data_IF_665804929940
#
_entry.id   IF_665804929940
#
_cell.length_a   1.000
_cell.length_b   1.000
_cell.length_c   1.000
_cell.angle_alpha   90.00
_cell.angle_beta   90.00
_cell.angle_gamma   90.00
#
_symmetry.space_group_name_H-M   'P 1'
#
loop_
_entity.id
_entity.type
_entity.pdbx_description
1 polymer ?
#
# COMPACT_ATOMS: atom_id res chain seq x y z
N UNK A 1 -5.26 -65.78 13.11
CA UNK A 1 -4.57 -63.99 13.49
C UNK A 1 -5.41 -63.20 12.45
N UNK A 2 -6.55 -63.09 12.08
CA UNK A 2 -6.86 -62.40 10.80
C UNK A 2 -8.40 -61.03 11.33
N UNK A 3 -9.04 -61.89 12.34
CA UNK A 3 -9.85 -61.43 13.44
C UNK A 3 -9.78 -60.23 13.90
N UNK A 4 -9.08 -60.20 14.92
CA UNK A 4 -8.30 -58.96 15.73
C UNK A 4 -8.16 -57.83 15.03
N UNK A 5 -7.39 -57.57 13.58
CA UNK A 5 -7.31 -56.46 12.68
C UNK A 5 -8.63 -55.61 12.33
N UNK A 6 -9.48 -56.68 12.21
CA UNK A 6 -10.84 -56.33 11.51
C UNK A 6 -12.06 -55.54 12.66
N UNK A 7 -11.59 -55.80 13.91
CA UNK A 7 -12.45 -55.42 15.07
C UNK A 7 -11.98 -54.26 15.27
N UNK A 8 -10.48 -53.65 15.22
CA UNK A 8 -9.64 -52.10 15.59
C UNK A 8 -10.22 -51.30 14.57
N UNK A 9 -10.24 -51.58 13.24
CA UNK A 9 -10.84 -50.61 12.32
C UNK A 9 -11.90 -50.52 12.35
N UNK A 10 -12.74 -51.50 12.89
CA UNK A 10 -14.10 -50.93 12.88
C UNK A 10 -14.68 -50.42 14.21
N UNK A 11 -14.21 -50.42 15.24
CA UNK A 11 -13.98 -49.49 16.53
C UNK A 11 -13.69 -48.15 16.39
N UNK A 12 -12.81 -47.87 15.41
CA UNK A 12 -12.12 -46.52 15.42
C UNK A 12 -13.13 -45.61 14.07
N UNK A 13 -13.66 -46.64 13.59
CA UNK A 13 -14.85 -45.69 12.31
C UNK A 13 -16.15 -45.44 13.28
N UNK A 14 -16.48 -45.84 14.34
CA UNK A 14 -17.47 -45.72 15.04
C UNK A 14 -17.64 -44.27 16.06
N UNK A 15 -16.32 -44.24 16.28
CA UNK A 15 -15.66 -43.00 17.15
C UNK A 15 -15.71 -41.59 16.88
N UNK A 16 -15.65 -41.39 15.16
CA UNK A 16 -15.31 -40.39 14.47
C UNK A 16 -16.80 -39.80 13.62
N UNK A 17 -17.87 -40.38 13.98
CA UNK A 17 -19.47 -40.29 13.59
C UNK A 17 -20.44 -39.67 14.10
N UNK A 18 -20.35 -38.98 15.56
CA UNK A 18 -20.71 -38.97 16.40
C UNK A 18 -21.44 -37.49 17.16
N UNK A 19 -21.69 -36.60 16.39
CA UNK A 19 -22.26 -35.00 16.93
C UNK A 19 -22.71 -34.50 15.81
N UNK A 20 -23.82 -35.35 15.68
CA UNK A 20 -25.01 -34.32 15.06
C UNK A 20 -26.42 -34.93 15.81
N UNK A 21 -26.94 -33.83 16.83
CA UNK A 21 -27.89 -33.80 17.58
C UNK A 21 -29.21 -33.17 16.10
N UNK A 22 -30.17 -33.99 16.08
CA UNK A 22 -31.68 -33.91 15.37
C UNK A 22 -32.56 -33.23 16.34
N UNK A 23 -33.53 -32.04 16.57
CA UNK A 23 -34.25 -32.73 16.93
C UNK A 23 -35.63 -32.17 16.43
N UNK A 24 -36.55 -32.94 16.13
CA UNK A 24 -37.96 -32.44 15.06
C UNK A 24 -39.16 -32.11 15.28
N UNK A 25 -40.00 -31.84 14.24
CA UNK A 25 -41.03 -30.90 14.32
C UNK A 25 -41.76 -32.11 15.32
N UNK A 26 -42.90 -30.76 16.33
CA UNK A 26 -44.24 -31.47 16.10
C UNK A 26 -45.22 -30.33 15.92
N UNK A 27 -46.12 -30.94 15.18
CA UNK A 27 -47.45 -29.71 15.09
C UNK A 27 -47.77 -29.13 16.03
N UNK A 28 -48.25 -27.86 15.78
CA UNK A 28 -49.65 -27.50 16.56
C UNK A 28 -49.73 -26.38 15.60
N UNK A 29 -51.47 -26.11 15.45
CA UNK A 29 -52.49 -25.66 14.40
C UNK A 29 -52.69 -24.27 15.48
N UNK A 30 -53.05 -23.02 14.36
CA UNK A 30 -53.84 -22.16 14.99
C UNK A 30 -52.88 -20.55 15.56
N UNK A 31 -53.92 -18.97 15.02
CA UNK A 31 -55.06 -18.83 13.79
C UNK A 31 -54.45 -17.86 13.42
N UNK A 32 -55.45 -17.69 12.44
CA UNK A 32 -55.31 -16.34 11.10
C UNK A 32 -55.59 -15.03 11.89
N UNK A 33 -54.49 -13.79 11.55
CA UNK A 33 -54.59 -12.94 12.00
C UNK A 33 -54.81 -11.61 10.34
N UNK A 34 -55.15 -10.69 10.74
CA UNK A 34 -56.29 -10.41 9.87
C UNK A 34 -55.34 -9.32 8.44
N UNK A 35 -55.88 -8.97 7.43
CA UNK A 35 -55.90 -8.32 6.06
C UNK A 35 -55.26 -7.20 6.41
N UNK A 36 -54.14 -6.36 6.36
CA UNK A 36 -54.63 -5.01 6.69
C UNK A 36 -53.74 -4.89 5.03
N UNK A 37 -54.45 -3.61 4.49
CA UNK A 37 -54.13 -3.47 3.46
C UNK A 37 -53.03 -2.86 2.65
N UNK A 38 -52.03 -3.39 1.86
CA UNK A 38 -50.99 -2.79 1.05
C UNK A 38 -51.38 -1.25 0.35
N UNK A 39 -51.33 -0.04 0.59
CA UNK A 39 -50.49 0.44 -0.56
C UNK A 39 -50.74 0.41 -2.11
N UNK A 40 -51.52 1.15 -2.90
CA UNK A 40 -51.29 0.63 -4.18
C UNK A 40 -49.39 1.50 -4.88
N UNK A 41 -49.40 0.53 -5.54
CA UNK A 41 -48.38 0.44 -6.57
C UNK A 41 -48.13 1.99 -7.98
N UNK A 42 -47.10 2.51 -7.37
CA UNK A 42 -47.40 3.62 -8.72
C UNK A 42 -47.47 2.76 -10.27
N UNK A 43 -48.40 3.32 -11.25
CA UNK A 43 -48.30 2.45 -12.34
C UNK A 43 -46.90 2.97 -13.12
N UNK A 44 -47.16 2.61 -14.51
CA UNK A 44 -46.03 3.19 -15.65
C UNK A 44 -44.73 2.75 -14.85
N UNK A 45 -44.23 1.41 -15.28
CA UNK A 45 -43.00 0.86 -15.46
C UNK A 45 -42.97 -0.24 -16.29
N UNK A 46 -42.98 0.01 -17.92
CA UNK A 46 -43.17 -1.20 -19.14
C UNK A 46 -41.95 -1.83 -18.66
N UNK A 47 -42.20 -3.24 -18.78
CA UNK A 47 -40.80 -4.28 -18.35
C UNK A 47 -40.32 -4.17 -19.58
N UNK A 48 -38.95 -3.67 -20.10
CA UNK A 48 -38.09 -3.79 -20.84
C UNK A 48 -37.79 -5.48 -20.77
N UNK A 49 -37.53 -5.91 -22.11
CA UNK A 49 -37.78 -6.88 -22.56
C UNK A 49 -36.28 -7.91 -21.91
N UNK A 50 -36.09 -8.64 -21.77
CA UNK A 50 -34.89 -9.63 -20.86
C UNK A 50 -33.87 -9.17 -22.25
N UNK A 51 -32.83 -8.55 -22.15
CA UNK A 51 -31.88 -8.58 -23.02
C UNK A 51 -30.95 -9.76 -22.41
N UNK A 52 -30.92 -10.46 -23.38
CA UNK A 52 -29.28 -11.68 -23.26
C UNK A 52 -28.16 -11.23 -23.10
N UNK A 53 -27.14 -11.25 -21.88
CA UNK A 53 -26.38 -11.17 -22.35
C UNK A 53 -25.41 -11.40 -23.85
N UNK A 54 -24.69 -10.60 -23.86
CA UNK A 54 -24.12 -10.66 -25.15
C UNK A 54 -22.82 -12.34 -25.12
N UNK A 55 -23.15 -12.51 -26.10
CA UNK A 55 -22.92 -14.25 -26.22
C UNK A 55 -21.19 -13.82 -26.20
N UNK A 56 -20.51 -14.32 -25.13
CA UNK A 56 -18.85 -14.63 -25.29
C UNK A 56 -18.61 -14.88 -26.42
N UNK A 57 -17.37 -13.50 -26.99
CA UNK A 57 -17.01 -14.82 -28.74
C UNK A 57 -16.51 -15.74 -28.55
N UNK A 58 -17.01 -16.33 -29.38
CA UNK A 58 -16.51 -17.80 -29.59
C UNK A 58 -15.14 -18.10 -30.17
N UNK A 59 -13.92 -18.63 -29.36
CA UNK A 59 -12.87 -19.14 -29.03
C UNK A 59 -12.49 -19.37 -30.91
N UNK A 60 -11.47 -18.23 -30.88
CA UNK A 60 -11.07 -18.42 -32.55
C UNK A 60 -10.53 -19.75 -33.33
N UNK A 61 -10.84 -20.04 -34.36
CA UNK A 61 -10.65 -21.05 -35.25
C UNK A 61 -9.05 -21.30 -35.14
N UNK A 62 -8.94 -22.28 -33.88
CA UNK A 62 -7.35 -22.83 -33.79
C UNK A 62 -6.49 -22.91 -32.69
N UNK A 63 -7.16 -22.42 -31.40
CA UNK A 63 -7.17 -22.86 -29.89
C UNK A 63 -8.41 -23.84 -29.37
N UNK A 64 -8.09 -25.41 -30.03
CA UNK A 64 -8.81 -26.67 -29.46
C UNK A 64 -8.45 -26.56 -28.54
N UNK A 65 -9.21 -26.73 -27.23
CA UNK A 65 -8.41 -27.29 -25.87
C UNK A 65 -8.06 -28.43 -26.24
N UNK A 66 -7.06 -29.30 -25.99
CA UNK A 66 -6.50 -30.65 -25.91
C UNK A 66 -7.30 -31.62 -25.63
N UNK A 67 -7.39 -32.65 -26.67
CA UNK A 67 -8.39 -33.30 -26.44
C UNK A 67 -7.52 -34.55 -25.78
N UNK A 68 -8.61 -35.10 -24.88
CA UNK A 68 -8.01 -35.84 -23.87
C UNK A 68 -7.28 -37.26 -24.37
N UNK A 69 -7.25 -37.51 -25.65
CA UNK A 69 -6.33 -38.27 -26.33
C UNK A 69 -4.68 -37.99 -26.47
N UNK A 70 -5.30 -36.59 -26.83
CA UNK A 70 -3.80 -35.97 -27.26
C UNK A 70 -3.00 -35.50 -25.71
N UNK A 71 -3.58 -34.96 -24.75
CA UNK A 71 -2.96 -35.08 -23.16
C UNK A 71 -2.03 -36.94 -23.00
N UNK A 72 -3.16 -37.79 -22.97
CA UNK A 72 -2.37 -38.89 -22.69
C UNK A 72 -1.27 -39.34 -23.47
N UNK A 73 -1.52 -39.44 -25.25
CA UNK A 73 -0.30 -39.39 -25.99
C UNK A 73 0.41 -38.66 -25.79
N UNK A 74 0.65 -37.32 -24.93
CA UNK A 74 1.67 -36.38 -24.50
C UNK A 74 2.28 -37.37 -23.35
N UNK A 75 1.62 -37.23 -22.47
CA UNK A 75 2.27 -37.96 -20.95
C UNK A 75 2.53 -39.26 -21.21
N UNK A 76 2.77 -39.84 -22.47
CA UNK A 76 3.18 -41.43 -22.86
C UNK A 76 4.83 -41.37 -23.11
N UNK A 77 4.44 -39.83 -23.58
CA UNK A 77 5.86 -39.69 -24.08
C UNK A 77 7.46 -38.79 -22.97
N UNK A 78 6.85 -38.94 -21.82
CA UNK A 78 7.46 -38.58 -20.86
C UNK A 78 8.09 -38.91 -19.70
N UNK A 79 9.26 -39.65 -19.51
CA UNK A 79 9.88 -40.45 -18.79
C UNK A 79 9.48 -40.72 -17.37
N UNK A 80 9.42 -41.95 -16.83
CA UNK A 80 8.08 -41.95 -15.69
C UNK A 80 9.41 -41.83 -14.70
N UNK A 81 10.32 -41.88 -14.83
CA UNK A 81 12.05 -41.66 -14.09
C UNK A 81 12.53 -39.66 -13.84
N UNK A 82 12.11 -39.47 -15.20
CA UNK A 82 12.04 -37.89 -14.91
C UNK A 82 11.12 -37.23 -13.98
N UNK A 83 9.67 -37.50 -14.28
CA UNK A 83 8.32 -37.17 -13.39
C UNK A 83 8.64 -37.17 -12.28
N UNK A 84 9.18 -39.13 -11.93
CA UNK A 84 9.16 -39.17 -9.52
C UNK A 84 10.52 -38.14 -9.76
N UNK A 85 11.41 -37.60 -10.25
CA UNK A 85 12.68 -36.80 -9.77
C UNK A 85 11.89 -35.41 -9.60
N UNK A 86 11.06 -34.74 -10.81
CA UNK A 86 10.79 -33.85 -10.42
C UNK A 86 9.72 -33.10 -9.29
N UNK A 87 8.97 -34.93 -9.34
CA UNK A 87 7.89 -34.91 -8.30
C UNK A 87 8.59 -34.77 -6.73
N UNK A 88 9.85 -35.72 -6.77
CA UNK A 88 10.36 -35.43 -5.02
C UNK A 88 11.39 -34.08 -4.77
N UNK A 89 11.69 -33.30 -5.90
CA UNK A 89 12.20 -31.95 -5.66
C UNK A 89 10.93 -31.03 -5.41
N UNK A 90 10.18 -31.28 -6.02
CA UNK A 90 8.70 -30.44 -5.36
C UNK A 90 8.10 -30.72 -4.21
N UNK A 91 8.36 -31.94 -3.63
CA UNK A 91 7.63 -32.59 -2.76
C UNK A 91 8.85 -31.83 -1.43
N UNK A 92 10.46 -31.98 -1.37
CA UNK A 92 11.34 -31.01 -0.81
C UNK A 92 11.02 -29.98 -0.67
N UNK A 93 10.81 -29.30 -1.81
CA UNK A 93 10.58 -27.93 -1.56
C UNK A 93 9.29 -27.56 -0.95
N UNK A 94 8.18 -27.85 -1.10
CA UNK A 94 6.96 -27.94 -0.05
C UNK A 94 7.10 -28.05 1.16
N UNK A 95 7.96 -29.66 1.98
CA UNK A 95 8.75 -29.09 3.07
C UNK A 95 9.19 -28.28 3.83
N UNK A 96 10.26 -27.81 2.62
CA UNK A 96 11.14 -26.67 3.37
C UNK A 96 10.37 -25.47 3.22
N UNK A 97 9.00 -24.80 2.36
CA UNK A 97 8.33 -23.96 2.96
C UNK A 97 7.38 -24.25 3.74
N UNK A 98 7.22 -25.19 4.30
CA UNK A 98 6.24 -25.40 5.36
C UNK A 98 7.37 -25.16 6.65
N UNK A 99 8.18 -25.61 6.25
CA UNK A 99 9.56 -25.10 7.82
C UNK A 99 9.27 -23.97 8.27
N UNK A 100 9.81 -22.83 6.63
CA UNK A 100 10.14 -21.87 6.96
C UNK A 100 8.60 -21.00 7.52
N UNK A 101 7.43 -21.26 7.30
CA UNK A 101 6.02 -20.81 7.52
C UNK A 101 5.79 -21.20 9.12
N UNK A 102 6.49 -22.15 9.33
CA UNK A 102 6.33 -22.28 10.82
C UNK A 102 7.32 -21.63 11.73
N UNK A 103 8.66 -21.46 11.45
CA UNK A 103 9.27 -20.35 11.68
C UNK A 103 8.79 -19.07 11.71
N UNK A 104 8.13 -18.60 10.83
CA UNK A 104 7.68 -17.06 10.40
C UNK A 104 6.44 -16.97 11.48
N UNK A 105 5.61 -17.84 11.82
CA UNK A 105 4.84 -18.00 12.53
C UNK A 105 5.48 -17.49 14.20
N UNK A 106 6.29 -18.85 14.38
CA UNK A 106 6.56 -18.40 16.15
C UNK A 106 7.35 -17.13 15.83
N UNK A 107 7.93 -16.27 14.68
CA UNK A 107 8.04 -15.42 14.77
C UNK A 107 7.11 -13.90 14.89
N UNK A 108 6.07 -14.21 14.40
CA UNK A 108 4.68 -13.45 14.43
C UNK A 108 4.45 -13.89 15.95
N UNK A 109 4.31 -14.70 16.55
CA UNK A 109 3.45 -14.42 17.69
C UNK A 109 4.81 -14.41 18.58
N UNK A 110 5.98 -14.67 18.85
CA UNK A 110 6.93 -13.35 19.88
C UNK A 110 7.06 -11.98 19.42
N UNK A 111 6.48 -11.50 18.43
CA UNK A 111 6.50 -10.07 18.25
C UNK A 111 5.07 -9.64 18.70
N UNK A 112 4.01 -10.37 18.00
CA UNK A 112 2.66 -10.21 19.14
C UNK A 112 2.87 -10.16 20.78
N UNK A 113 3.16 -11.11 21.81
CA UNK A 113 3.79 -10.98 22.78
C UNK A 113 4.36 -9.88 23.39
N UNK A 114 5.11 -9.32 22.62
CA UNK A 114 6.02 -8.36 22.49
C UNK A 114 5.08 -7.08 22.45
N UNK A 115 4.52 -6.86 21.43
CA UNK A 115 3.24 -5.87 21.07
C UNK A 115 1.97 -5.85 22.06
N UNK A 116 1.64 -6.97 22.48
CA UNK A 116 0.71 -7.30 24.18
C UNK A 116 1.50 -6.73 25.46
N UNK A 117 2.88 -6.78 25.66
CA UNK A 117 3.77 -6.19 26.64
C UNK A 117 4.08 -4.77 26.93
N UNK A 118 4.41 -3.99 25.32
CA UNK A 118 4.09 -2.82 25.36
C UNK A 118 3.02 -1.76 25.65
N UNK A 119 1.66 -3.09 25.17
CA UNK A 119 0.63 -1.95 25.35
C UNK A 119 -0.14 -1.82 27.16
N UNK A 120 0.40 -3.19 27.44
CA UNK A 120 0.00 -2.72 28.90
C UNK A 120 1.21 -2.18 29.96
N UNK A 121 2.04 -1.67 28.69
CA UNK A 121 2.97 -0.79 29.89
C UNK A 121 2.45 0.83 29.01
N UNK A 122 1.77 0.89 28.28
CA UNK A 122 0.92 2.00 28.08
C UNK A 122 -0.42 2.27 28.66
N UNK A 123 -0.92 1.47 28.76
CA UNK A 123 -2.35 1.52 30.00
C UNK A 123 -1.74 1.53 31.46
N UNK A 124 -0.84 0.78 31.89
CA UNK A 124 -0.46 1.40 33.00
C UNK A 124 0.53 2.83 33.54
N UNK A 125 1.20 3.57 32.45
CA UNK A 125 1.32 4.62 31.69
C UNK A 125 0.20 5.79 32.27
N UNK A 126 -0.77 5.37 31.23
CA UNK A 126 -2.13 6.34 31.68
C UNK A 126 -2.72 6.32 32.76
N UNK A 127 -2.88 5.05 33.87
CA UNK A 127 -2.83 5.17 34.79
C UNK A 127 -2.58 5.70 35.34
N UNK A 128 -0.99 5.64 35.48
CA UNK A 128 -0.17 6.37 36.31
C UNK A 128 -0.44 7.90 36.41
N UNK A 129 -0.86 8.61 35.24
CA UNK A 129 -1.03 9.76 34.95
C UNK A 129 -2.19 10.28 35.65
N UNK A 130 -3.33 9.33 35.36
CA UNK A 130 -4.81 9.62 35.89
C UNK A 130 -4.68 10.02 37.63
N UNK A 131 -3.67 8.90 38.24
CA UNK A 131 -3.61 9.05 39.59
C UNK A 131 -3.30 10.20 39.83
N UNK A 132 -2.08 10.68 39.44
CA UNK A 132 -1.03 12.12 39.58
C UNK A 132 -1.74 13.17 39.66
N UNK A 133 -2.77 13.21 38.86
CA UNK A 133 -4.04 14.43 38.60
C UNK A 133 -3.10 15.35 37.32
N UNK A 134 -2.34 14.89 36.75
CA UNK A 134 -2.21 15.52 35.66
C UNK A 134 -3.29 15.36 34.18
N UNK A 135 -3.90 16.69 34.14
CA UNK A 135 -4.75 16.80 33.06
C UNK A 135 -4.04 16.49 31.76
N UNK A 136 -4.65 16.17 30.52
CA UNK A 136 -3.98 15.95 29.38
C UNK A 136 -3.39 17.20 29.29
N UNK A 137 -2.57 17.97 28.24
CA UNK A 137 -2.41 18.96 27.53
C UNK A 137 -3.08 18.95 26.42
N UNK A 138 -4.10 20.53 26.49
CA UNK A 138 -4.94 20.74 25.57
C UNK A 138 -4.20 20.70 24.68
N UNK A 139 -4.32 19.75 23.34
CA UNK A 139 -4.02 19.98 22.33
C UNK A 139 -3.73 21.22 21.51
N UNK A 140 -2.52 21.31 20.89
CA UNK A 140 -1.56 22.55 19.93
C UNK A 140 -3.09 22.95 19.21
N UNK A 141 -3.31 24.61 19.01
CA UNK A 141 -4.68 25.23 17.86
C UNK A 141 -4.08 25.23 17.07
N UNK A 142 -5.06 24.39 16.35
CA UNK A 142 -4.78 24.13 14.66
C UNK A 142 -4.17 25.04 13.79
N UNK A 143 -3.63 25.06 12.86
CA UNK A 143 -2.61 26.06 12.26
C UNK A 143 -4.00 27.12 11.10
N UNK A 144 -4.44 28.19 11.80
CA UNK A 144 -5.44 28.64 11.07
C UNK A 144 -6.23 29.41 11.58
N UNK A 145 -6.62 29.18 13.00
CA UNK A 145 -7.57 30.37 13.41
C UNK A 145 -6.85 31.47 13.88
N UNK A 146 -7.09 32.37 13.16
CA UNK A 146 -6.96 34.05 13.32
C UNK A 146 -8.08 34.56 14.53
N UNK A 147 -7.25 34.86 15.59
CA UNK A 147 -8.54 36.05 16.14
C UNK A 147 -9.02 36.76 16.06
N UNK A 148 -10.17 37.34 15.93
CA UNK A 148 -11.07 38.01 15.62
C UNK A 148 -10.95 39.49 16.17
N UNK A 149 -10.74 40.63 16.15
CA UNK A 149 -10.66 41.74 17.16
C UNK A 149 -11.80 42.46 17.59
N UNK A 150 -12.22 42.33 18.95
CA UNK A 150 -13.48 43.06 18.97
C UNK A 150 -13.12 44.43 18.81
N UNK A 151 -14.49 44.63 18.24
CA UNK A 151 -14.51 46.34 18.69
C UNK A 151 -15.63 46.99 19.56
N UNK A 152 -15.20 47.61 20.12
CA UNK A 152 -15.78 48.88 21.22
C UNK A 152 -15.33 49.81 21.47
N UNK A 153 -15.58 51.03 21.55
CA UNK A 153 -15.83 52.30 21.10
C UNK A 153 -15.12 52.98 22.33
N UNK A 154 -14.23 53.87 22.38
CA UNK A 154 -14.23 55.33 22.83
C UNK A 154 -12.99 56.29 22.66
N UNK A 155 -13.67 57.76 22.45
CA UNK A 155 -13.04 59.00 22.01
C UNK A 155 -12.07 59.40 22.84
N UNK A 156 -10.91 60.15 22.16
CA UNK A 156 -10.30 61.12 21.99
C UNK A 156 -9.68 61.84 23.90
N UNK A 157 -8.46 61.52 24.13
CA UNK A 157 -7.64 62.88 24.21
C UNK A 157 -6.42 63.03 24.74
N UNK A 158 -4.99 63.89 24.44
CA UNK A 158 -4.09 64.39 24.91
C UNK A 158 -3.41 63.88 25.81
N UNK A 159 -2.33 63.93 25.43
CA UNK A 159 -0.51 63.97 26.51
C UNK A 159 -0.81 64.17 28.02
N UNK A 160 0.09 63.93 28.22
CA UNK A 160 1.29 64.23 29.12
C UNK A 160 2.73 62.79 28.97
N UNK A 161 3.93 63.23 29.19
CA UNK A 161 5.10 62.46 29.05
C UNK A 161 6.13 62.85 30.20
N UNK A 162 7.40 62.89 30.74
CA UNK A 162 7.56 61.46 30.84
C UNK A 162 8.47 61.30 32.24
N UNK A 163 9.55 60.16 33.15
CA UNK A 163 10.68 59.99 32.48
C UNK A 163 11.61 58.81 32.33
N UNK A 164 12.70 58.82 31.71
CA UNK A 164 13.52 57.27 31.09
C UNK A 164 13.70 55.96 31.96
N UNK A 165 13.97 55.55 31.83
CA UNK A 165 15.08 54.17 31.89
C UNK A 165 16.05 53.30 30.81
N UNK A 166 17.04 53.63 31.05
CA UNK A 166 18.41 52.57 30.18
C UNK A 166 17.30 51.15 29.24
N UNK A 167 18.02 50.92 28.06
CA UNK A 167 17.89 49.39 27.29
C UNK A 167 19.19 49.60 26.95
N UNK A 168 20.01 48.42 27.33
CA UNK A 168 21.33 47.63 26.95
C UNK A 168 21.11 46.51 26.43
N UNK A 169 21.52 45.64 25.40
CA UNK A 169 20.91 44.76 24.93
C UNK A 169 21.19 43.53 25.18
N UNK A 170 20.12 42.71 24.66
CA UNK A 170 20.71 40.73 25.05
C UNK A 170 19.88 40.22 23.74
N UNK A 171 20.80 39.33 23.20
CA UNK A 171 21.13 39.45 21.85
C UNK A 171 19.84 38.12 21.79
N UNK A 172 19.09 37.99 20.28
CA UNK A 172 18.58 36.38 19.91
C UNK A 172 19.90 35.94 20.31
N UNK A 173 19.01 34.32 20.52
CA UNK A 173 19.63 32.62 20.16
C UNK A 173 19.55 32.62 18.94
N UNK A 174 20.50 32.22 18.04
CA UNK A 174 20.55 31.86 16.37
C UNK A 174 19.94 30.11 16.71
N UNK A 175 19.63 30.07 15.61
CA UNK A 175 19.19 28.45 14.57
C UNK A 175 19.70 27.46 15.34
N UNK A 176 19.22 26.64 15.97
CA UNK A 176 19.75 24.94 16.10
C UNK A 176 20.06 24.35 14.58
N UNK A 177 21.26 23.66 14.73
CA UNK A 177 21.08 22.69 13.17
C UNK A 177 20.58 21.94 13.20
N UNK A 178 20.69 20.96 11.98
CA UNK A 178 19.55 19.90 11.82
C UNK A 178 19.84 18.72 12.32
N UNK A 179 19.48 18.24 13.42
CA UNK A 179 19.93 17.09 14.09
C UNK A 179 20.15 15.69 12.32
N UNK A 180 21.47 15.51 12.70
CA UNK A 180 22.07 14.40 12.11
C UNK A 180 21.41 12.74 12.79
N UNK A 181 20.63 12.35 11.70
CA UNK A 181 19.47 10.73 11.50
C UNK A 181 20.62 9.98 11.39
N UNK A 182 20.84 9.09 12.59
CA UNK A 182 21.97 7.91 12.89
C UNK A 182 21.57 7.16 11.31
N UNK A 183 22.65 7.18 10.54
CA UNK A 183 22.81 5.87 9.57
C UNK A 183 22.51 4.23 10.22
N UNK A 184 21.49 3.88 10.07
CA UNK A 184 21.20 2.81 10.12
C UNK A 184 21.97 1.55 9.20
N UNK A 185 23.14 1.33 9.24
CA UNK A 185 23.47 0.05 8.74
C UNK A 185 22.09 -1.57 9.12
N UNK A 186 21.76 -1.91 8.04
CA UNK A 186 21.30 -3.42 8.32
C UNK A 186 21.48 -3.59 7.17
N UNK A 187 21.86 -4.33 7.00
CA UNK A 187 22.51 -5.80 6.28
C UNK A 187 21.78 -7.25 6.48
N UNK A 188 20.29 -7.15 6.32
CA UNK A 188 19.64 -8.30 6.47
C UNK A 188 18.37 -7.94 5.81
N UNK A 189 18.25 -7.02 4.77
CA UNK A 189 16.94 -6.57 4.31
C UNK A 189 16.22 -7.37 3.45
N UNK A 190 15.13 -8.40 3.93
CA UNK A 190 14.61 -9.21 3.14
C UNK A 190 13.84 -8.49 1.66
N UNK A 191 14.01 -9.46 0.76
CA UNK A 191 13.92 -8.57 -0.64
C UNK A 191 12.53 -7.40 -0.95
N UNK A 192 13.20 -6.50 -1.76
CA UNK A 192 11.74 -5.41 -1.62
C UNK A 192 10.62 -6.17 -2.24
N UNK A 193 9.53 -5.66 -1.92
CA UNK A 193 8.32 -6.48 -2.83
C UNK A 193 7.91 -6.22 -3.84
N UNK A 194 7.37 -7.08 -4.57
CA UNK A 194 7.17 -6.88 -6.40
C UNK A 194 5.74 -6.71 -6.52
N UNK A 195 5.57 -5.99 -7.55
CA UNK A 195 4.00 -5.93 -7.58
C UNK A 195 3.48 -7.70 -8.12
N UNK A 196 3.76 -8.20 -8.70
CA UNK A 196 3.55 -9.61 -9.10
C UNK A 196 2.99 -10.22 -7.69
N UNK A 197 3.72 -10.52 -6.82
CA UNK A 197 3.56 -11.56 -5.67
C UNK A 197 2.84 -10.66 -4.73
N UNK A 198 3.27 -9.57 -4.46
CA UNK A 198 2.99 -8.84 -3.00
C UNK A 198 1.81 -7.62 -3.12
N UNK A 199 2.05 -6.94 -4.55
CA UNK A 199 0.78 -6.05 -4.46
C UNK A 199 -0.11 -5.73 -5.16
N UNK A 200 -0.19 -6.59 -6.78
CA UNK A 200 -1.28 -7.36 -7.14
C UNK A 200 -2.19 -8.41 -6.22
N UNK A 201 -2.10 -8.82 -5.48
CA UNK A 201 -3.12 -8.91 -4.51
C UNK A 201 -3.99 -8.13 -3.71
N UNK A 202 -3.42 -7.20 -3.12
CA UNK A 202 -3.88 -6.17 -2.24
C UNK A 202 -4.66 -5.75 -3.39
N UNK A 203 -4.63 -5.32 -4.40
CA UNK A 203 -4.91 -4.52 -5.51
C UNK A 203 -5.74 -4.95 -6.12
N UNK A 204 -5.87 -6.86 -6.25
CA UNK A 204 -6.87 -7.94 -6.58
C UNK A 204 -8.19 -7.63 -5.36
N UNK A 205 -7.61 -7.92 -4.00
CA UNK A 205 -8.81 -7.49 -2.65
C UNK A 205 -9.66 -6.20 -2.94
N UNK A 206 -8.99 -5.17 -3.04
CA UNK A 206 -9.43 -4.11 -2.81
C UNK A 206 -10.01 -3.03 -3.68
N UNK A 207 -8.90 -3.41 -5.18
CA UNK A 207 -8.94 -2.39 -5.72
C UNK A 207 -9.68 -2.28 -7.13
N UNK A 208 -9.83 -3.76 -8.14
CA UNK A 208 -10.13 -4.42 -9.06
C UNK A 208 -11.67 -4.12 -9.13
N UNK A 209 -12.53 -3.88 -7.89
CA UNK A 209 -14.02 -3.59 -8.09
C UNK A 209 -14.35 -2.60 -8.60
N UNK A 210 -13.52 -1.38 -8.74
CA UNK A 210 -13.89 0.11 -9.35
C UNK A 210 -12.73 0.63 -9.92
N UNK A 211 -11.47 -0.30 -10.28
CA UNK A 211 -9.84 -0.07 -10.98
C UNK A 211 -9.67 -0.87 -12.08
N UNK A 212 -10.70 -1.23 -13.23
CA UNK A 212 -10.60 -2.40 -14.18
C UNK A 212 -10.78 -1.98 -15.74
N UNK A 213 -10.35 -2.76 -16.09
CA UNK A 213 -10.11 -2.96 -17.73
C UNK A 213 -12.20 -2.23 -18.07
N UNK A 214 -12.93 -3.31 -17.17
CA UNK A 214 -14.62 -2.63 -17.52
C UNK A 214 -15.09 -1.67 -17.07
N UNK A 215 -14.56 -1.08 -15.64
CA UNK A 215 -14.95 -0.22 -14.67
C UNK A 215 -13.52 0.51 -13.88
N UNK A 216 -12.92 2.26 -14.90
CA UNK A 216 -12.11 2.15 -14.68
C UNK A 216 -12.67 3.77 -14.24
N UNK A 217 -12.82 3.79 -12.61
CA UNK A 217 -13.09 5.11 -12.35
C UNK A 217 -11.63 6.01 -11.79
N UNK A 218 -12.07 7.12 -12.67
CA UNK A 218 -10.76 7.92 -12.56
C UNK A 218 -10.15 7.94 -13.49
N UNK A 219 -10.36 6.86 -14.65
CA UNK A 219 -8.97 6.77 -15.76
C UNK A 219 -8.85 5.80 -15.35
N UNK A 220 -8.60 5.30 -14.10
CA UNK A 220 -7.35 4.46 -13.47
C UNK A 220 -7.44 3.03 -13.77
N UNK A 221 -6.57 2.20 -14.03
CA UNK A 221 -6.64 0.53 -14.25
C UNK A 221 -5.70 -0.05 -13.75
N UNK A 222 -5.99 -0.75 -13.02
CA UNK A 222 -4.86 -1.71 -11.75
C UNK A 222 -4.97 -2.99 -12.25
N UNK A 223 -5.22 -3.71 -13.30
CA UNK A 223 -5.60 -4.92 -13.36
C UNK A 223 -4.14 -5.69 -14.28
N UNK A 224 -3.38 -4.38 -14.43
CA UNK A 224 -1.88 -5.35 -14.82
C UNK A 224 -0.74 -4.38 -14.49
N UNK A 225 0.43 -4.41 -14.52
CA UNK A 225 1.58 -3.60 -13.77
C UNK A 225 1.70 -2.20 -15.41
N UNK A 226 1.46 -2.79 -16.47
CA UNK A 226 1.79 -1.61 -17.32
C UNK A 226 0.80 -0.53 -17.47
N UNK A 227 -0.70 -1.24 -17.70
CA UNK A 227 -1.67 -0.21 -17.07
C UNK A 227 -1.66 0.48 -15.50
N UNK A 228 -1.28 0.61 -14.91
CA UNK A 228 -1.23 1.34 -13.62
C UNK A 228 -0.06 2.11 -13.79
N UNK A 229 0.97 1.92 -14.41
CA UNK A 229 1.96 3.05 -14.35
C UNK A 229 1.84 4.00 -15.75
N UNK A 230 0.59 3.25 -16.44
CA UNK A 230 -0.02 4.54 -17.51
C UNK A 230 -0.03 5.66 -17.15
N UNK A 231 -1.04 5.11 -15.13
CA UNK A 231 -1.98 6.41 -14.31
C UNK A 231 -3.01 6.30 -14.62
N UNK A 232 -4.24 7.31 -14.38
CA UNK A 232 -5.42 7.56 -14.67
C UNK A 232 -5.84 8.83 -15.28
N UNK A 233 -6.86 8.94 -15.27
CA UNK A 233 -7.33 10.90 -16.09
C UNK A 233 -6.62 12.21 -15.14
N UNK A 234 -5.92 11.78 -13.67
CA UNK A 234 -4.97 12.85 -13.17
C UNK A 234 -3.81 12.36 -13.38
N UNK A 235 -3.40 11.95 -14.53
CA UNK A 235 -1.58 11.63 -14.91
C UNK A 235 -1.09 9.99 -14.06
N UNK A 236 0.37 10.12 -14.03
CA UNK A 236 0.50 9.30 -13.34
C UNK A 236 0.23 9.28 -11.48
N UNK A 237 0.11 7.85 -11.41
CA UNK A 237 -0.18 8.02 -9.67
C UNK A 237 0.35 7.14 -9.53
N UNK A 238 1.84 6.58 -9.64
CA UNK A 238 2.84 6.07 -8.72
C UNK A 238 3.89 7.12 -9.17
N UNK A 239 5.30 7.16 -8.29
CA UNK A 239 6.31 8.25 -8.57
C UNK A 239 7.29 6.79 -7.77
N UNK A 240 7.81 5.71 -8.33
CA UNK A 240 8.57 5.12 -8.28
C UNK A 240 9.76 5.97 -6.83
N UNK A 241 10.31 5.22 -6.17
CA UNK A 241 11.38 5.25 -5.08
C UNK A 241 10.53 6.69 -4.38
N UNK A 242 9.27 7.09 -4.21
CA UNK A 242 8.77 8.37 -3.81
C UNK A 242 7.66 8.22 -3.57
N UNK A 243 7.66 6.95 -2.07
CA UNK A 243 5.87 6.94 -1.73
C UNK A 243 4.73 8.12 -1.49
N UNK A 244 5.79 9.53 -1.22
CA UNK A 244 4.96 10.63 -0.81
C UNK A 244 4.28 11.11 -1.91
N UNK A 245 5.13 11.14 -3.03
CA UNK A 245 4.81 11.86 -4.41
C UNK A 245 3.70 11.04 -5.05
N UNK A 246 3.33 9.38 -4.61
CA UNK A 246 2.98 8.74 -5.02
C UNK A 246 1.54 9.41 -4.99
N UNK A 247 0.30 9.78 -5.87
CA UNK A 247 -0.93 10.10 -5.92
C UNK A 247 -1.43 8.48 -5.23
N UNK A 248 -1.23 7.68 -5.88
CA UNK A 248 -2.29 6.83 -4.99
C UNK A 248 -1.66 6.10 -3.66
N UNK A 249 -0.95 6.12 -3.09
CA UNK A 249 0.02 5.97 -1.84
C UNK A 249 -0.74 7.00 -1.42
N UNK A 250 -0.58 7.87 -1.57
CA UNK A 250 -1.77 9.13 -0.24
C UNK A 250 -2.82 8.93 -0.47
N UNK A 251 -3.63 8.33 -1.02
CA UNK A 251 -5.48 8.02 -1.10
C UNK A 251 -5.51 6.67 -0.34
N UNK A 252 -5.02 5.89 -0.74
CA UNK A 252 -4.73 4.79 0.81
C UNK A 252 -3.93 4.82 1.51
N UNK A 253 -3.14 5.77 2.03
CA UNK A 253 -2.76 6.07 3.53
C UNK A 253 -3.72 6.79 3.73
N UNK A 254 -4.93 7.36 3.52
CA UNK A 254 -5.64 8.55 4.26
C UNK A 254 -4.94 10.24 4.20
N UNK A 255 -4.07 10.32 3.26
CA UNK A 255 -3.18 11.86 3.24
C UNK A 255 -3.74 12.65 2.84
N UNK A 256 -4.96 11.95 1.57
CA UNK A 256 -5.15 13.01 0.66
C UNK A 256 -6.61 12.78 0.74
N UNK A 257 -7.75 13.47 0.15
CA UNK A 257 -9.16 13.05 -0.52
C UNK A 257 -9.02 13.27 -1.76
N UNK A 258 -9.98 11.79 -2.40
CA UNK A 258 -10.49 11.17 -1.61
C UNK A 258 -10.50 10.25 -1.45
N UNK A 259 -10.37 9.61 -0.01
CA UNK A 259 -9.78 8.61 0.19
C UNK A 259 -10.16 7.23 -0.52
N UNK A 260 -9.47 6.08 -0.67
CA UNK A 260 -9.77 5.12 -0.81
C UNK A 260 -8.91 3.48 -0.08
N UNK A 261 -10.17 2.82 -0.05
CA UNK A 261 -11.08 2.48 -0.78
C UNK A 261 -12.24 3.69 -0.43
N UNK A 262 -13.32 3.96 -1.43
CA UNK A 262 -14.72 4.56 -0.64
C UNK A 262 -15.45 4.06 -0.01
N UNK A 263 -16.09 4.33 0.98
CA UNK A 263 -17.24 3.42 1.47
C UNK A 263 -16.70 2.78 2.32
N UNK A 264 -15.43 2.41 2.72
CA UNK A 264 -14.73 1.07 3.02
C UNK A 264 -13.95 1.33 3.87
N UNK A 265 -13.78 0.70 4.80
CA UNK A 265 -12.36 0.42 6.06
C UNK A 265 -11.34 0.76 5.05
N UNK A 266 -10.53 1.54 5.57
CA UNK A 266 -8.77 2.21 4.99
C UNK A 266 -8.05 0.33 5.61
N UNK A 267 -7.26 0.25 4.14
CA UNK A 267 -6.03 -0.63 4.26
C UNK A 267 -5.50 -0.95 5.53
N UNK A 268 -5.53 -2.01 6.06
CA UNK A 268 -4.55 -2.69 6.89
C UNK A 268 -3.23 -1.77 6.92
N UNK A 269 -2.33 -1.52 8.06
CA UNK A 269 -0.96 -0.73 8.00
C UNK A 269 -0.16 -0.93 7.50
N UNK A 270 -0.23 -2.98 7.39
CA UNK A 270 1.02 -3.74 6.71
C UNK A 270 0.61 -4.24 5.54
N UNK A 271 -0.66 -4.02 4.95
CA UNK A 271 -0.87 -3.84 3.46
C UNK A 271 -0.01 -2.79 2.56
N UNK A 272 -0.72 -1.32 3.30
CA UNK A 272 -0.04 -0.29 3.65
C UNK A 272 1.52 0.13 3.16
N UNK A 273 1.79 -0.70 4.02
CA UNK A 273 3.79 -0.65 4.76
C UNK A 273 4.32 -1.75 3.15
N UNK A 274 3.63 -2.62 2.48
CA UNK A 274 3.81 -3.31 1.83
C UNK A 274 3.97 -2.45 0.61
N UNK A 275 2.37 -1.63 0.23
CA UNK A 275 2.62 -0.35 -0.94
C UNK A 275 3.88 0.50 -1.06
N UNK A 276 4.02 1.02 0.75
CA UNK A 276 5.25 2.20 0.78
C UNK A 276 6.69 1.57 0.59
N UNK A 277 7.01 0.28 0.67
CA UNK A 277 8.10 -0.90 0.58
C UNK A 277 7.99 -0.83 -0.86
N UNK A 278 7.34 -1.14 -1.36
CA UNK A 278 7.37 -1.45 -2.59
C UNK A 278 7.81 -0.05 -4.05
N UNK A 279 6.82 0.67 -3.50
CA UNK A 279 7.20 2.52 -4.58
C UNK A 279 8.11 2.82 -4.05
N UNK A 280 8.98 2.43 -2.53
CA UNK A 280 10.15 3.41 -1.98
C UNK A 280 11.72 2.53 -2.82
N UNK A 281 10.99 1.04 -3.39
CA UNK A 281 12.35 0.43 -3.99
C UNK A 281 12.11 0.60 -5.02
N UNK A 282 11.14 1.03 -6.43
CA UNK A 282 11.52 1.41 -7.45
C UNK A 282 10.48 1.00 -8.32
N UNK A 283 8.91 0.16 -7.91
CA UNK A 283 7.69 0.14 -7.90
C UNK A 283 8.08 -1.32 -8.96
N UNK A 284 8.83 -1.82 -8.99
CA UNK A 284 9.31 -3.61 -9.51
C UNK A 284 8.02 -4.32 -9.89
N UNK A 285 8.03 -4.60 -11.22
CA UNK A 285 7.21 -5.53 -11.72
C UNK A 285 7.16 -6.78 -11.17
N UNK A 286 8.52 -7.41 -10.71
CA UNK A 286 8.54 -8.91 -10.65
C UNK A 286 9.69 -9.10 -10.19
N UNK A 287 10.14 -10.16 -8.94
CA UNK A 287 11.19 -10.07 -8.31
C UNK A 287 12.51 -10.50 -8.98
N UNK A 288 12.40 -10.66 -10.22
CA UNK A 288 13.78 -10.59 -10.81
C UNK A 288 14.46 -9.09 -11.57
N UNK A 289 12.94 -7.91 -11.40
CA UNK A 289 13.35 -6.81 -11.62
C UNK A 289 13.80 -6.49 -9.80
N UNK A 290 13.58 -6.60 -9.25
CA UNK A 290 13.32 -6.24 -7.86
C UNK A 290 14.95 -6.76 -7.30
N UNK A 291 15.37 -7.96 -7.96
CA UNK A 291 16.93 -8.20 -7.92
C UNK A 291 17.55 -7.48 -8.63
N UNK A 292 17.50 -7.25 -9.69
CA UNK A 292 18.16 -7.21 -10.39
C UNK A 292 18.20 -5.12 -9.73
N UNK A 293 17.89 -4.56 -9.17
CA UNK A 293 18.15 -3.13 -8.97
C UNK A 293 18.87 -2.92 -7.30
N UNK A 294 18.27 -4.51 -6.73
CA UNK A 294 18.86 -4.69 -5.38
C UNK A 294 20.33 -5.15 -5.49
N UNK A 295 21.05 -5.66 -6.10
CA UNK A 295 21.95 -6.14 -7.17
C UNK A 295 22.84 -5.08 -7.97
N UNK A 296 22.27 -4.15 -8.10
CA UNK A 296 23.12 -3.03 -8.87
C UNK A 296 23.44 -1.72 -7.82
N UNK A 297 22.41 -1.56 -7.23
CA UNK A 297 22.69 -0.91 -5.71
C UNK A 297 23.52 -1.58 -4.94
N UNK A 298 23.94 -2.95 -4.63
CA UNK A 298 25.17 -3.11 -3.81
C UNK A 298 26.14 -2.94 -5.13
N UNK A 299 25.86 -3.12 -6.12
CA UNK A 299 27.50 -2.69 -6.98
C UNK A 299 28.22 -1.21 -6.59
N UNK A 300 27.23 -0.44 -6.30
CA UNK A 300 27.59 1.02 -6.57
C UNK A 300 28.41 1.45 -5.44
N UNK A 301 29.52 1.73 -5.53
CA UNK A 301 30.67 1.81 -4.56
C UNK A 301 30.06 3.31 -4.07
N UNK A 302 30.21 2.83 -2.92
CA UNK A 302 29.87 4.74 -1.95
C UNK A 302 31.18 5.64 -2.09
N UNK A 303 30.79 6.64 -3.48
CA UNK A 303 31.90 7.49 -4.15
C UNK A 303 32.19 8.00 -2.13
N UNK A 304 33.28 7.91 -1.84
CA UNK A 304 33.64 8.41 -0.25
C UNK A 304 33.83 9.87 -0.52
N UNK A 305 33.57 10.67 0.77
CA UNK A 305 33.37 12.17 0.89
C UNK A 305 34.85 12.47 0.31
N UNK A 306 34.87 13.57 -0.36
CA UNK A 306 35.60 14.64 -0.73
C UNK A 306 35.94 15.42 0.68
N UNK A 307 36.91 15.85 1.21
CA UNK A 307 37.39 16.53 2.76
C UNK A 307 36.95 18.07 1.95
N UNK A 308 36.40 18.38 2.88
CA UNK A 308 35.48 19.81 2.88
C UNK A 308 36.76 20.70 3.37
N UNK A 309 37.31 21.74 2.36
CA UNK A 309 37.83 22.77 2.37
C UNK A 309 37.41 24.07 2.72
N UNK A 310 37.54 24.34 3.99
CA UNK A 310 37.18 24.96 4.83
C UNK A 310 37.56 26.29 4.13
N UNK A 311 36.88 27.66 4.22
CA UNK A 311 37.02 29.40 3.39
C UNK A 311 37.84 29.74 4.30
N UNK A 312 38.72 30.33 2.63
CA UNK A 312 39.40 31.84 3.42
C UNK A 312 38.67 32.82 2.70
N UNK A 313 38.37 34.10 2.90
CA UNK A 313 37.59 34.99 1.96
C UNK A 313 38.42 36.19 1.12
N UNK A 314 37.05 36.97 0.71
CA UNK A 314 37.42 37.95 0.05
C UNK A 314 37.52 38.10 -1.67
N UNK A 315 37.57 39.24 -2.37
CA UNK A 315 36.59 40.59 -2.04
C UNK A 315 35.27 40.50 -4.02
N UNK A 316 34.84 41.38 -3.55
CA UNK A 316 33.49 41.71 -4.40
C UNK A 316 34.78 42.28 -5.64
N UNK A 317 34.58 42.17 -6.38
CA UNK A 317 34.39 43.17 -8.17
C UNK A 317 33.16 43.19 -8.37
N UNK A 318 32.55 43.95 -9.27
CA UNK A 318 31.35 44.39 -10.49
C UNK A 318 31.91 44.59 -11.28
N UNK A 319 31.72 43.56 -12.53
CA UNK A 319 31.70 43.96 -14.04
C UNK A 319 30.67 43.28 -14.94
N UNK A 320 29.86 44.43 -15.89
CA UNK A 320 29.03 43.52 -16.70
C UNK A 320 29.38 42.83 -17.80
N UNK A 321 28.39 41.98 -18.08
CA UNK A 321 28.24 41.16 -18.97
C UNK A 321 28.23 41.41 -20.85
N UNK A 322 29.03 41.11 -21.78
CA UNK A 322 29.48 41.53 -22.97
C UNK A 322 28.02 40.88 -23.85
N UNK A 323 27.06 41.85 -24.48
CA UNK A 323 26.15 41.15 -25.19
C UNK A 323 26.85 40.61 -26.24
N UNK A 324 25.85 39.36 -26.71
CA UNK A 324 26.25 38.47 -27.91
C UNK A 324 25.44 39.25 -28.96
N UNK A 325 26.49 39.92 -30.33
CA UNK A 325 25.97 40.20 -31.10
C UNK A 325 26.14 39.53 -32.01
N UNK A 326 24.97 39.53 -32.98
CA UNK A 326 24.66 38.07 -34.56
C UNK A 326 25.65 39.32 -35.26
N UNK A 327 26.68 39.02 -36.32
CA UNK A 327 26.45 39.35 -37.31
C UNK A 327 27.91 39.09 -38.38
N UNK A 328 27.96 38.35 -39.47
CA UNK A 328 29.10 38.07 -40.14
C UNK A 328 28.97 36.28 -40.47
N UNK A 329 27.63 35.73 -41.31
CA UNK A 329 27.92 34.70 -42.55
C UNK A 329 27.80 35.08 -43.51
N UNK A 330 29.10 35.36 -44.08
CA UNK A 330 29.61 35.44 -45.15
C UNK A 330 29.61 34.22 -46.04
N UNK A 331 28.68 34.01 -46.72
CA UNK A 331 28.68 32.50 -47.48
C UNK A 331 30.02 32.95 -48.52
N UNK A 332 31.31 31.75 -48.88
CA UNK A 332 31.92 31.85 -49.91
C UNK A 332 31.56 30.87 -50.85
N UNK A 333 31.52 30.65 -51.67
CA UNK A 333 31.19 30.45 -52.95
C UNK A 333 32.18 28.66 -53.37
N UNK A 334 31.65 27.80 -53.71
CA UNK A 334 32.31 26.50 -54.61
C UNK A 334 32.30 26.51 -55.89
N UNK A 335 32.94 26.42 -57.01
CA UNK A 335 33.35 26.08 -58.38
C UNK A 335 32.78 25.21 -58.95
N UNK A 336 32.09 25.07 -59.88
CA UNK A 336 31.62 24.08 -60.71
C UNK A 336 33.32 22.93 -61.14
N UNK A 337 32.77 22.12 -61.28
CA UNK A 337 33.65 20.74 -62.09
C UNK A 337 32.87 19.97 -61.80
#
# INVERSE_FOLDING_TARGET
MRGKQKSLARMLVLMLSGLTTPTGALHAQEPAAPAGANPPAPADVTPAAPTTPPESPAPAPGEAQPTLDRILEDLSKIDPALLSERLAATQAQIAKLREENEALKAKIAANEAEAQKLGIHALLLEALLKVRGVAPAPPPPAPGQAMAPAQGAVAAAEAMTPPPVAGSPVASPAANPPATAPAMTTTDAAPAPNYQDHVYPIFSESCLGCHNPDKAKGGLVLDSFASMMQGGGSGAVIAPGSPDQSRLFRLVAHLEAPEMPPMRSKLSDDKIEVLRRWITAGAHADAASAQRAADAAASATPMTEAPSASAAPIDQESGPMPAASLADFAVKPIASV
#
